data_IF_375702464027
#
_entry.id   IF_375702464027
#
_cell.length_a   1.000
_cell.length_b   1.000
_cell.length_c   1.000
_cell.angle_alpha   90.00
_cell.angle_beta   90.00
_cell.angle_gamma   90.00
#
_symmetry.space_group_name_H-M   'P 1'
#
loop_
_entity.id
_entity.type
_entity.pdbx_description
1 polymer ?
#
# COMPACT_ATOMS: atom_id res chain seq x y z
N UNK A 1 -15.33 5.93 9.84
CA UNK A 1 -14.55 6.00 8.04
C UNK A 1 -15.40 5.94 7.01
N UNK A 2 -15.81 7.31 6.52
CA UNK A 2 -16.91 7.11 5.27
C UNK A 2 -15.82 7.15 4.33
N UNK A 3 -15.29 5.60 3.40
CA UNK A 3 -14.84 5.54 2.24
C UNK A 3 -15.76 6.73 0.71
N UNK A 4 -15.08 7.89 0.64
CA UNK A 4 -15.43 8.32 -0.33
C UNK A 4 -16.15 7.29 -1.34
N UNK A 5 -17.53 7.65 -1.82
CA UNK A 5 -18.41 7.33 -2.84
C UNK A 5 -17.45 6.79 -4.46
N UNK A 6 -17.35 5.35 -4.25
CA UNK A 6 -16.45 5.37 -5.39
C UNK A 6 -17.63 4.71 -6.19
N UNK A 7 -17.77 5.76 -7.70
CA UNK A 7 -18.94 4.74 -8.55
C UNK A 7 -18.80 3.72 -9.07
N UNK A 8 -19.45 2.47 -9.56
CA UNK A 8 -19.13 1.47 -9.66
C UNK A 8 -18.85 1.80 -11.57
N UNK A 9 -17.93 2.48 -12.34
CA UNK A 9 -16.86 2.50 -12.81
C UNK A 9 -16.21 1.50 -12.92
N UNK A 10 -16.03 0.80 -13.93
CA UNK A 10 -15.19 -0.13 -14.40
C UNK A 10 -13.60 0.81 -14.87
N UNK A 11 -13.39 1.57 -13.70
CA UNK A 11 -11.78 2.15 -14.27
C UNK A 11 -10.47 1.63 -14.79
N UNK A 12 -10.66 0.42 -14.83
CA UNK A 12 -10.06 -0.21 -15.39
C UNK A 12 -10.17 -0.78 -17.41
N UNK A 13 -11.51 -0.52 -17.51
CA UNK A 13 -12.05 -0.86 -18.79
C UNK A 13 -11.99 0.86 -19.79
N UNK A 14 -11.47 1.69 -18.90
CA UNK A 14 -11.62 3.03 -19.32
C UNK A 14 -10.53 3.44 -19.71
N UNK A 15 -10.28 3.01 -20.94
CA UNK A 15 -8.96 3.57 -22.34
C UNK A 15 -8.86 5.28 -21.72
N UNK A 16 -9.50 5.90 -21.06
CA UNK A 16 -9.21 6.99 -21.02
C UNK A 16 -8.72 7.59 -19.81
N UNK A 17 -7.99 6.78 -18.35
CA UNK A 17 -7.57 6.25 -17.32
C UNK A 17 -6.36 6.58 -17.43
N UNK A 18 -5.91 7.74 -17.38
CA UNK A 18 -4.01 7.91 -16.82
C UNK A 18 -3.49 7.37 -15.67
N UNK A 19 -4.55 7.22 -14.66
CA UNK A 19 -3.84 7.23 -13.45
C UNK A 19 -4.20 5.71 -12.72
N UNK A 20 -2.67 5.17 -12.13
CA UNK A 20 -2.25 4.50 -11.81
C UNK A 20 -1.64 4.34 -10.76
N UNK A 21 -1.79 3.83 -9.23
CA UNK A 21 -1.16 3.78 -8.24
C UNK A 21 -0.56 2.23 -7.98
N UNK A 22 0.46 2.03 -7.10
CA UNK A 22 1.53 1.41 -7.04
C UNK A 22 1.72 1.11 -5.59
N UNK A 23 2.03 0.28 -4.76
CA UNK A 23 3.20 -0.01 -4.16
C UNK A 23 4.30 -0.87 -4.42
N UNK A 24 4.58 -1.43 -5.40
CA UNK A 24 5.58 -2.34 -6.14
C UNK A 24 6.90 -1.30 -5.90
N UNK A 25 8.16 -1.66 -5.71
CA UNK A 25 9.54 -0.90 -5.77
C UNK A 25 9.98 -0.57 -7.18
N UNK A 26 10.59 0.81 -6.90
CA UNK A 26 10.74 1.38 -8.52
C UNK A 26 11.82 -0.41 -9.00
N UNK A 27 12.80 -1.29 -8.57
CA UNK A 27 13.49 -2.11 -9.41
C UNK A 27 12.73 -3.45 -9.88
N UNK A 28 11.43 -3.82 -9.35
CA UNK A 28 10.57 -4.40 -9.59
C UNK A 28 9.43 -4.29 -10.15
N UNK A 29 9.06 -3.07 -10.92
CA UNK A 29 8.18 -2.06 -11.58
C UNK A 29 8.49 -3.36 -13.04
N UNK A 30 6.85 -3.02 -13.88
CA UNK A 30 7.10 -3.95 -15.07
C UNK A 30 7.84 -2.86 -16.73
N UNK A 31 8.74 -3.86 -16.88
CA UNK A 31 9.45 -3.13 -17.99
C UNK A 31 8.26 -2.24 -18.82
N UNK A 32 7.45 -2.06 -18.80
CA UNK A 32 6.06 -1.88 -19.81
C UNK A 32 6.26 -0.16 -19.24
N UNK A 33 5.97 -0.13 -17.82
CA UNK A 33 6.14 0.71 -16.87
C UNK A 33 7.53 1.80 -16.95
N UNK A 34 8.52 1.10 -16.67
CA UNK A 34 9.61 1.65 -16.90
C UNK A 34 9.63 2.38 -18.24
N UNK A 35 9.71 1.26 -19.24
CA UNK A 35 9.79 2.52 -20.66
C UNK A 35 8.54 3.24 -21.28
N UNK A 36 7.64 3.14 -20.91
CA UNK A 36 6.99 3.95 -21.57
C UNK A 36 6.56 5.39 -21.04
N UNK A 37 7.77 6.03 -20.82
CA UNK A 37 8.22 7.89 -20.18
C UNK A 37 6.89 8.24 -19.64
N UNK A 38 6.04 7.54 -19.00
CA UNK A 38 5.18 7.98 -17.82
C UNK A 38 5.58 8.45 -16.76
N UNK A 39 4.87 9.61 -16.03
CA UNK A 39 5.05 10.58 -14.98
C UNK A 39 5.03 9.66 -13.64
N UNK A 40 5.57 9.90 -13.13
CA UNK A 40 5.59 8.63 -11.59
C UNK A 40 5.70 9.99 -10.61
N UNK A 41 4.79 9.57 -9.44
CA UNK A 41 5.11 10.67 -8.09
C UNK A 41 5.38 9.81 -7.65
N UNK A 42 5.99 9.71 -6.51
CA UNK A 42 6.38 9.00 -5.04
C UNK A 42 6.26 10.34 -3.81
N UNK A 43 5.78 9.51 -2.95
CA UNK A 43 5.68 10.11 -1.77
C UNK A 43 6.25 9.09 -0.57
N UNK A 44 6.76 9.84 0.63
CA UNK A 44 7.07 9.14 1.36
C UNK A 44 6.38 9.99 2.78
N UNK A 45 6.80 8.70 3.98
CA UNK A 45 6.36 9.52 5.05
C UNK A 45 7.21 8.97 6.30
N UNK A 46 7.50 9.46 7.59
CA UNK A 46 8.32 9.38 8.82
C UNK A 46 8.42 7.80 8.90
N UNK A 47 9.47 7.21 9.15
CA UNK A 47 9.32 5.75 9.44
C UNK A 47 8.22 5.52 10.63
N UNK A 48 7.97 5.80 11.79
CA UNK A 48 7.50 5.43 13.02
C UNK A 48 6.18 5.80 12.41
N UNK A 49 5.97 6.97 11.89
CA UNK A 49 4.24 7.20 11.39
C UNK A 49 4.03 6.15 10.58
N UNK A 50 4.28 5.86 9.23
CA UNK A 50 4.16 4.84 8.74
C UNK A 50 4.16 3.32 9.30
N UNK A 51 4.94 2.82 10.03
CA UNK A 51 4.84 1.82 11.10
C UNK A 51 3.52 1.96 12.03
N UNK A 52 2.83 2.84 12.71
CA UNK A 52 1.49 3.21 13.22
C UNK A 52 0.20 3.13 12.22
N UNK A 53 0.63 3.85 10.96
CA UNK A 53 -0.26 3.41 10.16
C UNK A 53 -0.78 2.49 9.46
N UNK A 54 0.06 1.60 9.28
CA UNK A 54 -0.05 0.07 8.84
C UNK A 54 -0.49 -1.20 10.15
N UNK A 55 0.19 -0.61 10.67
CA UNK A 55 -0.24 -0.98 12.03
C UNK A 55 -1.65 -1.71 12.54
N UNK A 56 -2.28 -0.14 12.51
CA UNK A 56 -3.61 -0.07 13.13
C UNK A 56 -4.07 -0.16 11.86
N UNK A 57 -3.78 -0.18 10.31
CA UNK A 57 -4.55 -0.56 9.25
C UNK A 57 -4.64 -2.02 9.63
N UNK A 58 -3.74 -2.80 9.54
CA UNK A 58 -3.96 -4.37 9.50
C UNK A 58 -4.86 -4.67 10.71
N UNK A 59 -4.87 -4.16 12.27
CA UNK A 59 -5.67 -4.72 13.40
C UNK A 59 -7.36 -4.21 12.69
N UNK A 60 -7.35 -3.43 11.72
CA UNK A 60 -9.11 -3.27 11.28
C UNK A 60 -9.30 -4.18 10.20
N UNK A 61 -8.29 -4.81 9.51
CA UNK A 61 -8.58 -5.71 8.41
C UNK A 61 -9.08 -7.25 8.68
N UNK A 62 -7.97 -7.67 9.47
CA UNK A 62 -7.01 -8.93 10.46
C UNK A 62 -9.26 -9.24 10.20
N UNK A 63 -9.91 -9.04 11.30
CA UNK A 63 -11.37 -9.39 11.64
C UNK A 63 -12.33 -9.86 10.25
N UNK A 64 -11.97 -9.10 9.12
CA UNK A 64 -12.44 -8.96 7.79
C UNK A 64 -12.12 -10.07 6.95
N UNK A 65 -10.53 -10.42 7.41
CA UNK A 65 -9.88 -11.45 6.31
C UNK A 65 -9.67 -12.83 6.85
N UNK A 66 -10.53 -13.15 8.18
CA UNK A 66 -10.19 -14.00 8.85
C UNK A 66 -8.94 -14.80 9.85
N UNK A 67 -7.97 -13.72 9.54
CA UNK A 67 -6.57 -13.88 9.95
C UNK A 67 -6.59 -13.18 11.55
N UNK A 68 -6.17 -14.22 12.07
CA UNK A 68 -6.32 -14.11 13.66
C UNK A 68 -5.24 -13.33 14.23
N UNK A 69 -5.41 -12.87 15.33
CA UNK A 69 -4.51 -11.21 15.83
C UNK A 69 -3.28 -10.99 15.69
N UNK A 70 -3.01 -9.97 15.30
CA UNK A 70 -1.84 -9.45 15.09
C UNK A 70 -1.11 -9.78 16.52
N UNK A 71 0.47 -10.05 16.21
CA UNK A 71 1.46 -10.15 17.62
C UNK A 71 1.54 -9.14 18.67
N UNK A 72 2.74 -8.60 19.40
CA UNK A 72 2.67 -7.54 19.88
C UNK A 72 2.97 -6.86 19.11
N UNK A 73 3.10 -5.14 19.41
CA UNK A 73 3.03 -4.23 18.87
C UNK A 73 4.87 -3.83 18.42
N UNK A 74 5.48 -4.43 19.79
CA UNK A 74 7.08 -4.30 19.56
C UNK A 74 7.45 -5.51 18.72
N UNK A 75 6.85 -6.73 18.72
CA UNK A 75 7.87 -7.68 17.89
C UNK A 75 7.25 -7.18 16.55
N UNK A 76 6.20 -6.64 16.31
CA UNK A 76 5.64 -6.19 14.89
C UNK A 76 6.70 -4.87 13.86
N UNK A 77 6.85 -3.93 15.40
CA UNK A 77 8.23 -2.74 15.39
C UNK A 77 9.71 -3.66 14.85
N UNK A 78 9.81 -4.99 15.68
CA UNK A 78 11.20 -5.36 15.33
C UNK A 78 11.40 -6.10 13.90
N UNK A 79 10.37 -6.25 13.48
CA UNK A 79 9.99 -6.93 12.04
C UNK A 79 9.82 -5.91 11.03
N UNK A 80 9.44 -4.67 11.59
CA UNK A 80 9.48 -3.67 10.53
C UNK A 80 10.84 -3.38 10.25
N UNK A 81 11.58 -2.94 11.57
CA UNK A 81 12.93 -2.52 11.56
C UNK A 81 14.15 -3.53 10.68
N UNK A 82 13.70 -4.54 11.20
CA UNK A 82 14.22 -5.97 10.00
C UNK A 82 13.55 -5.95 8.67
N UNK A 83 12.82 -5.21 7.84
CA UNK A 83 12.55 -5.39 7.12
C UNK A 83 11.62 -6.51 6.46
N UNK A 84 10.87 -7.00 7.20
CA UNK A 84 9.72 -8.47 7.77
C UNK A 84 8.41 -7.73 7.13
N UNK A 85 8.55 -6.48 6.37
CA UNK A 85 6.69 -5.65 6.24
C UNK A 85 7.07 -6.03 4.54
N UNK A 86 5.45 -6.29 4.82
CA UNK A 86 4.75 -5.84 2.99
C UNK A 86 5.23 -4.34 2.25
N UNK A 87 5.78 -4.17 1.10
CA UNK A 87 6.48 -2.80 0.86
C UNK A 87 5.06 -1.55 0.66
N UNK A 88 5.58 -0.73 2.34
CA UNK A 88 4.45 0.04 2.60
C UNK A 88 4.90 1.09 1.80
N UNK A 89 4.19 1.88 0.71
CA UNK A 89 4.22 3.34 0.25
C UNK A 89 3.07 3.42 0.60
N UNK A 90 3.02 4.70 1.44
CA UNK A 90 1.42 5.53 1.56
C UNK A 90 0.95 6.15 -0.20
#
# INVERSE_FOLDING_TARGET
MEFAYCPQVDVLKDKQNTLFSTHIPYGLLPESVAKSGCKMVYIWRDPKDTFISMWTFQQKERPYLDLGSLNSLEECFDMFCRGFSGYVLI
#
